data_IF_313315091688
#
_entry.id   IF_313315091688
#
_cell.length_a   1.000
_cell.length_b   1.000
_cell.length_c   1.000
_cell.angle_alpha   90.00
_cell.angle_beta   90.00
_cell.angle_gamma   90.00
#
_symmetry.space_group_name_H-M   'P 1'
#
loop_
_entity.id
_entity.type
_entity.pdbx_description
1 polymer ?
2 non-polymer ?
#
# COMPACT_ATOMS: atom_id res chain seq x y z
N UNK A 1 4.30 -3.95 -29.22
CA UNK A 1 5.73 -3.63 -29.11
C UNK A 1 6.13 -3.45 -27.65
N UNK A 2 5.66 -2.38 -27.03
CA UNK A 2 5.97 -2.12 -25.62
C UNK A 2 4.80 -1.47 -24.91
N UNK A 3 3.59 -1.84 -25.30
CA UNK A 3 2.39 -1.28 -24.69
C UNK A 3 1.32 -2.36 -24.53
N UNK A 4 0.86 -2.52 -23.30
CA UNK A 4 -0.16 -3.52 -22.99
C UNK A 4 -0.98 -3.09 -21.77
N UNK A 5 -2.28 -2.94 -21.96
CA UNK A 5 -3.18 -2.57 -20.87
C UNK A 5 -3.52 -3.80 -20.03
N UNK A 6 -2.61 -4.15 -19.14
CA UNK A 6 -2.81 -5.32 -18.28
C UNK A 6 -3.49 -4.93 -16.98
N UNK A 7 -4.72 -5.43 -16.80
CA UNK A 7 -5.50 -5.15 -15.61
C UNK A 7 -5.80 -6.45 -14.87
N UNK A 8 -5.27 -6.58 -13.65
CA UNK A 8 -5.47 -7.78 -12.84
C UNK A 8 -5.55 -7.40 -11.36
N UNK A 9 -5.66 -8.41 -10.50
CA UNK A 9 -5.76 -8.18 -9.06
C UNK A 9 -5.17 -9.35 -8.28
N UNK A 10 -4.01 -9.13 -7.69
CA UNK A 10 -3.34 -10.17 -6.92
C UNK A 10 -3.56 -9.97 -5.42
N UNK A 11 -4.16 -10.95 -4.76
CA UNK A 11 -4.43 -10.87 -3.34
C UNK A 11 -3.19 -11.21 -2.54
N UNK A 12 -2.62 -10.21 -1.89
CA UNK A 12 -1.42 -10.39 -1.09
C UNK A 12 -1.77 -10.53 0.39
N UNK A 13 -0.85 -11.09 1.16
CA UNK A 13 -1.05 -11.26 2.58
C UNK A 13 -0.41 -10.08 3.32
N UNK A 14 -0.89 -9.80 4.52
CA UNK A 14 -0.37 -8.69 5.32
C UNK A 14 1.13 -8.80 5.55
N UNK A 15 1.59 -10.00 5.89
CA UNK A 15 3.01 -10.23 6.16
C UNK A 15 3.87 -10.12 4.91
N UNK A 16 3.26 -10.17 3.74
CA UNK A 16 4.00 -10.08 2.49
C UNK A 16 4.18 -8.62 2.06
N UNK A 17 3.14 -7.81 2.21
CA UNK A 17 3.21 -6.42 1.81
C UNK A 17 4.04 -5.57 2.78
N UNK A 18 3.94 -5.85 4.07
CA UNK A 18 4.67 -5.09 5.08
C UNK A 18 6.14 -5.52 5.13
N UNK A 19 6.55 -6.35 4.19
CA UNK A 19 7.94 -6.81 4.14
C UNK A 19 8.58 -6.41 2.82
N UNK A 20 7.81 -5.71 1.99
CA UNK A 20 8.31 -5.27 0.69
C UNK A 20 8.53 -3.77 0.68
N UNK A 21 8.13 -3.12 1.75
CA UNK A 21 8.26 -1.66 1.88
C UNK A 21 9.71 -1.26 2.13
N UNK A 22 10.54 -1.35 1.10
CA UNK A 22 11.95 -1.00 1.23
C UNK A 22 12.28 0.25 0.42
N UNK A 23 12.40 0.09 -0.90
CA UNK A 23 12.74 1.24 -1.75
C UNK A 23 12.06 1.15 -3.13
N UNK A 24 12.20 0.02 -3.80
CA UNK A 24 11.61 -0.15 -5.13
C UNK A 24 10.39 -1.06 -5.09
N UNK A 25 9.86 -1.28 -3.90
CA UNK A 25 8.68 -2.10 -3.72
C UNK A 25 7.77 -1.49 -2.65
N UNK A 26 7.86 -0.16 -2.54
CA UNK A 26 7.08 0.59 -1.58
C UNK A 26 5.60 0.64 -1.97
N UNK A 27 4.78 -0.12 -1.25
CA UNK A 27 3.35 -0.17 -1.52
C UNK A 27 2.55 0.38 -0.34
N UNK A 28 1.46 1.06 -0.65
CA UNK A 28 0.58 1.60 0.38
C UNK A 28 -0.79 0.94 0.27
N UNK A 29 -1.48 0.83 1.39
CA UNK A 29 -2.80 0.23 1.39
C UNK A 29 -3.88 1.30 1.56
N UNK A 30 -4.80 1.33 0.61
CA UNK A 30 -5.90 2.28 0.64
C UNK A 30 -7.20 1.54 0.36
N UNK A 31 -8.17 1.69 1.25
CA UNK A 31 -9.47 1.03 1.12
C UNK A 31 -9.28 -0.49 1.17
N UNK A 32 -8.23 -0.91 1.88
CA UNK A 32 -7.89 -2.33 2.04
C UNK A 32 -7.37 -2.92 0.72
N UNK A 33 -6.93 -2.05 -0.18
CA UNK A 33 -6.40 -2.46 -1.47
C UNK A 33 -4.92 -2.09 -1.57
N UNK A 34 -4.17 -2.85 -2.34
CA UNK A 34 -2.73 -2.61 -2.49
C UNK A 34 -2.46 -1.73 -3.70
N UNK A 35 -1.82 -0.59 -3.48
CA UNK A 35 -1.49 0.34 -4.54
C UNK A 35 0.02 0.47 -4.69
N UNK A 36 0.49 0.40 -5.93
CA UNK A 36 1.92 0.51 -6.21
C UNK A 36 2.26 1.93 -6.67
N UNK A 37 3.06 2.60 -5.88
CA UNK A 37 3.48 3.95 -6.20
C UNK A 37 4.93 4.15 -5.79
N UNK A 38 5.67 3.05 -5.76
CA UNK A 38 7.08 3.07 -5.37
C UNK A 38 7.91 3.91 -6.33
N UNK A 39 7.36 4.17 -7.52
CA UNK A 39 8.03 4.99 -8.52
C UNK A 39 7.27 6.29 -8.74
N UNK A 40 6.41 6.60 -7.79
CA UNK A 40 5.59 7.80 -7.83
C UNK A 40 5.78 8.60 -6.53
N UNK A 41 6.62 8.07 -5.65
CA UNK A 41 6.90 8.71 -4.36
C UNK A 41 7.42 10.12 -4.54
N UNK A 42 8.38 10.29 -5.45
CA UNK A 42 8.96 11.59 -5.72
C UNK A 42 8.07 12.42 -6.64
N UNK A 43 7.03 11.80 -7.16
CA UNK A 43 6.08 12.47 -8.05
C UNK A 43 4.85 12.92 -7.27
N UNK A 44 4.83 12.58 -5.98
CA UNK A 44 3.72 12.93 -5.12
C UNK A 44 3.92 14.32 -4.52
N UNK A 45 2.97 15.23 -4.75
CA UNK A 45 3.05 16.59 -4.23
C UNK A 45 2.94 16.62 -2.71
N UNK A 46 3.99 17.06 -2.06
CA UNK A 46 4.01 17.12 -0.61
C UNK A 46 5.23 16.44 -0.04
N UNK A 47 5.72 15.42 -0.73
CA UNK A 47 6.89 14.70 -0.27
C UNK A 47 6.67 13.21 -0.17
N UNK A 48 7.74 12.48 0.07
CA UNK A 48 7.69 11.03 0.19
C UNK A 48 7.72 10.58 1.65
N UNK A 49 8.07 11.51 2.53
CA UNK A 49 8.16 11.22 3.97
C UNK A 49 6.83 10.68 4.49
N UNK A 50 5.74 11.27 4.05
CA UNK A 50 4.41 10.86 4.48
C UNK A 50 4.01 9.52 3.86
N UNK A 51 4.67 9.15 2.78
CA UNK A 51 4.36 7.89 2.09
C UNK A 51 5.17 6.73 2.65
N UNK A 52 6.45 6.97 2.90
CA UNK A 52 7.33 5.93 3.43
C UNK A 52 6.93 5.50 4.85
N UNK A 53 6.37 6.43 5.61
CA UNK A 53 5.95 6.12 6.98
C UNK A 53 4.62 5.36 6.99
N UNK A 54 3.95 5.34 5.85
CA UNK A 54 2.67 4.64 5.72
C UNK A 54 2.83 3.45 4.79
N UNK A 55 4.07 3.18 4.39
CA UNK A 55 4.37 2.09 3.49
C UNK A 55 4.23 0.76 4.20
N UNK A 56 3.46 -0.13 3.59
CA UNK A 56 3.25 -1.44 4.18
C UNK A 56 2.07 -1.45 5.13
N UNK A 57 1.26 -0.39 5.08
CA UNK A 57 0.11 -0.29 5.95
C UNK A 57 -1.02 0.48 5.30
N UNK A 58 -2.18 0.50 5.94
CA UNK A 58 -3.34 1.21 5.41
C UNK A 58 -3.32 2.67 5.86
N UNK A 59 -3.38 3.56 4.88
CA UNK A 59 -3.38 4.99 5.15
C UNK A 59 -4.66 5.64 4.67
N UNK A 60 -5.74 4.88 4.62
CA UNK A 60 -7.02 5.39 4.17
C UNK A 60 -7.48 6.52 5.08
N UNK A 61 -7.13 6.41 6.36
CA UNK A 61 -7.48 7.41 7.37
C UNK A 61 -6.92 8.79 7.03
N UNK A 62 -5.80 8.81 6.32
CA UNK A 62 -5.17 10.07 5.95
C UNK A 62 -5.65 10.54 4.59
N UNK A 63 -6.00 9.58 3.74
CA UNK A 63 -6.50 9.87 2.39
C UNK A 63 -7.76 10.73 2.47
N UNK A 64 -8.67 10.34 3.36
CA UNK A 64 -9.92 11.06 3.54
C UNK A 64 -9.71 12.28 4.43
N UNK A 65 -8.69 12.22 5.29
CA UNK A 65 -8.39 13.32 6.19
C UNK A 65 -7.94 14.55 5.40
N UNK A 66 -7.01 14.34 4.49
CA UNK A 66 -6.50 15.41 3.65
C UNK A 66 -7.55 15.84 2.63
N UNK A 67 -8.15 14.86 1.97
CA UNK A 67 -9.14 15.16 0.96
C UNK A 67 -8.52 15.29 -0.41
N UNK A 68 -8.56 14.21 -1.17
CA UNK A 68 -7.97 14.21 -2.50
C UNK A 68 -8.97 14.60 -3.56
N UNK A 69 -8.49 15.25 -4.61
CA UNK A 69 -9.36 15.68 -5.71
C UNK A 69 -9.91 14.47 -6.46
N UNK A 70 -10.99 14.70 -7.21
CA UNK A 70 -11.63 13.64 -7.98
C UNK A 70 -10.64 12.99 -8.95
N UNK A 71 -9.91 13.81 -9.70
CA UNK A 71 -8.93 13.29 -10.65
C UNK A 71 -7.80 12.55 -9.94
N UNK A 72 -7.45 13.05 -8.75
CA UNK A 72 -6.39 12.46 -7.95
C UNK A 72 -6.73 11.02 -7.55
N UNK A 73 -7.93 10.82 -7.02
CA UNK A 73 -8.35 9.50 -6.59
C UNK A 73 -8.55 8.57 -7.79
N UNK A 74 -8.86 9.14 -8.95
CA UNK A 74 -9.06 8.35 -10.16
C UNK A 74 -7.72 7.91 -10.73
N UNK A 75 -6.68 8.68 -10.41
CA UNK A 75 -5.33 8.37 -10.88
C UNK A 75 -4.79 7.13 -10.17
N UNK A 76 -5.11 7.00 -8.89
CA UNK A 76 -4.66 5.86 -8.10
C UNK A 76 -5.19 4.53 -8.66
N UNK A 77 -6.27 4.60 -9.44
CA UNK A 77 -6.86 3.41 -10.02
C UNK A 77 -5.93 2.75 -11.03
N UNK A 78 -4.96 3.49 -11.53
CA UNK A 78 -4.01 2.95 -12.50
C UNK A 78 -2.78 2.37 -11.81
N UNK A 79 -2.78 2.44 -10.48
CA UNK A 79 -1.66 1.93 -9.69
C UNK A 79 -2.08 0.74 -8.83
N UNK A 80 -3.27 0.20 -9.11
CA UNK A 80 -3.77 -0.94 -8.35
C UNK A 80 -3.18 -2.24 -8.90
N UNK A 81 -2.58 -3.04 -8.02
CA UNK A 81 -2.00 -4.31 -8.44
C UNK A 81 -2.62 -5.49 -7.70
N UNK A 82 -3.34 -5.22 -6.62
CA UNK A 82 -3.95 -6.29 -5.88
C UNK A 82 -4.74 -5.82 -4.69
N UNK A 83 -5.14 -6.77 -3.86
CA UNK A 83 -5.92 -6.48 -2.67
C UNK A 83 -5.40 -7.28 -1.48
N UNK A 84 -5.89 -6.96 -0.29
CA UNK A 84 -5.48 -7.67 0.92
C UNK A 84 -6.28 -8.96 1.07
N UNK A 85 -5.63 -9.96 1.64
CA UNK A 85 -6.26 -11.26 1.89
C UNK A 85 -7.50 -11.12 2.76
N UNK A 86 -8.53 -11.96 2.55
CA UNK A 86 -9.75 -11.92 3.35
C UNK A 86 -9.48 -12.18 4.82
N UNK A 87 -8.45 -12.99 5.08
CA UNK A 87 -8.05 -13.32 6.45
C UNK A 87 -7.50 -12.09 7.16
N UNK A 88 -6.94 -11.17 6.39
CA UNK A 88 -6.37 -9.94 6.92
C UNK A 88 -7.34 -8.78 6.71
N UNK A 89 -8.59 -9.11 6.42
CA UNK A 89 -9.60 -8.10 6.18
C UNK A 89 -10.80 -8.29 7.10
N UNK A 90 -11.50 -9.39 6.93
CA UNK A 90 -12.68 -9.69 7.74
C UNK A 90 -12.41 -10.89 8.65
N UNK A 91 -11.27 -10.89 9.32
CA UNK A 91 -10.92 -11.99 10.21
C UNK A 91 -9.90 -11.51 11.25
N UNK A 92 -8.66 -11.28 10.81
CA UNK A 92 -7.58 -10.82 11.68
C UNK A 92 -7.28 -11.85 12.76
N UNK A 93 -7.53 -13.11 12.45
CA UNK A 93 -7.27 -14.20 13.39
C UNK A 93 -5.96 -14.90 13.04
N UNK A 94 -4.89 -14.12 12.96
CA UNK A 94 -3.57 -14.65 12.63
C UNK A 94 -2.56 -14.20 13.68
N UNK A 95 -1.89 -15.17 14.35
CA UNK A 95 -0.89 -14.87 15.38
C UNK A 95 0.27 -14.02 14.84
N UNK A 96 0.57 -12.94 15.56
CA UNK A 96 1.64 -12.03 15.17
C UNK A 96 3.01 -12.63 15.54
N UNK A 97 3.22 -12.83 16.84
CA UNK A 97 4.47 -13.39 17.36
C UNK A 97 5.68 -12.52 16.98
N UNK A 98 6.04 -11.59 17.87
CA UNK A 98 7.18 -10.73 17.62
C UNK A 98 7.60 -10.01 18.90
N UNK A 99 8.63 -9.16 18.79
CA UNK A 99 9.15 -8.38 19.92
C UNK A 99 9.67 -9.29 21.03
N UNK A 100 10.30 -10.40 20.63
CA UNK A 100 10.84 -11.35 21.58
C UNK A 100 12.36 -11.27 21.63
N UNK A 101 12.92 -10.28 20.95
CA UNK A 101 14.35 -10.09 20.91
C UNK A 101 14.73 -8.73 21.49
N UNK A 102 15.67 -8.71 22.42
CA UNK A 102 16.10 -7.47 23.06
C UNK A 102 17.27 -6.84 22.29
N UNK A 103 16.93 -5.98 21.34
CA UNK A 103 17.95 -5.30 20.54
C UNK A 103 18.16 -3.88 21.03
N UNK A 104 17.76 -3.62 22.27
CA UNK A 104 17.89 -2.30 22.87
C UNK A 104 19.31 -2.05 23.33
X LIG B 1 -1.99 15.54 -2.81
X LIG B 1 -2.08 11.33 -5.08
X LIG B 1 -1.59 9.06 -0.91
X LIG B 1 -1.27 13.26 1.36
X LIG B 1 -2.10 14.58 -3.79
X LIG B 1 -2.27 14.87 -5.19
X LIG B 1 -2.26 13.69 -5.84
X LIG B 1 -2.11 12.68 -4.82
X LIG B 1 -2.33 13.46 -7.31
X LIG B 1 -2.47 16.22 -5.82
X LIG B 1 -3.75 16.28 -6.67
X LIG B 1 -4.76 17.19 -5.99
X LIG B 1 -4.69 18.42 -6.21
X LIG B 1 -5.62 16.67 -5.24
X LIG B 1 -1.96 10.34 -4.14
X LIG B 1 -1.94 8.94 -4.44
X LIG B 1 -1.82 8.29 -3.26
X LIG B 1 -1.75 9.31 -2.25
X LIG B 1 -2.03 8.32 -5.79
X LIG B 1 -1.75 6.93 -3.07
X LIG B 1 -0.80 6.23 -2.08
X LIG B 1 -1.48 10.00 0.07
X LIG B 1 -1.26 9.70 1.46
X LIG B 1 -1.15 10.88 2.09
X LIG B 1 -1.31 11.91 1.10
X LIG B 1 -1.21 8.34 2.07
X LIG B 1 -0.88 11.06 3.44
X LIG B 1 0.09 10.20 4.25
X LIG B 1 -1.45 14.25 0.41
X LIG B 1 -1.41 15.66 0.71
X LIG B 1 -1.64 16.31 -0.46
X LIG B 1 -1.79 15.28 -1.47
X LIG B 1 -1.17 16.29 2.04
X LIG B 1 -1.70 17.79 -0.66
X LIG B 1 -2.93 18.43 0.00
X LIG B 1 -2.49 19.62 0.85
X LIG B 1 -1.27 19.74 1.12
X LIG B 1 -3.36 20.43 1.24
X LIG B 1 -2.02 13.23 -3.57
X LIG B 1 -1.83 10.57 -2.79
X LIG B 1 -1.51 11.36 -0.15
X LIG B 1 -1.67 14.02 -0.93
X LIG B 1 -1.79 12.30 -1.86
X LIG B 1 -2.16 11.02 -6.12
X LIG B 1 -1.55 8.01 -0.60
X LIG B 1 -1.10 13.57 2.38
X LIG B 1 -1.76 12.56 -7.56
X LIG B 1 -1.90 14.29 -7.81
X LIG B 1 -3.37 13.37 -7.63
X LIG B 1 -1.63 16.44 -6.45
X LIG B 1 -2.53 16.96 -5.03
X LIG B 1 -4.17 15.30 -6.77
X LIG B 1 -3.51 16.69 -7.64
X LIG B 1 -3.07 8.11 -6.01
X LIG B 1 -1.47 7.40 -5.80
X LIG B 1 -1.65 9.00 -6.53
X LIG B 1 -2.37 6.22 -3.60
X LIG B 1 -0.12 6.85 -1.52
X LIG B 1 -0.86 5.15 -2.02
X LIG B 1 -1.40 8.40 3.13
X LIG B 1 -0.23 7.91 1.90
X LIG B 1 -1.96 7.71 1.62
X LIG B 1 -1.34 11.85 4.03
X LIG B 1 0.59 9.40 3.73
X LIG B 1 0.21 10.44 5.30
X LIG B 1 -0.22 15.96 2.44
X LIG B 1 -1.96 16.00 2.73
X LIG B 1 -1.14 17.36 1.95
X LIG B 1 -0.81 18.24 -0.24
X LIG B 1 -1.73 18.00 -1.71
X LIG B 1 -3.42 17.70 0.63
X LIG B 1 -3.62 18.77 -0.76
X LIG B 1 -2.07 16.58 -3.12
#
# INVERSE_FOLDING_TARGET
MAAQSDKDVKYYTLEEIKKHNHSKSTWLILHHKVYDLTKFLEEHPGGEEVLREQAGGDATENFEDVGHSTDARELSKTFIIGELHPDDRSKLSKPMETLITTVDSNSSWWTNWVIPAISALIVALMYRLYMADD
HEM CHA CHB CHC CHD C1A C2A C3A C4A CMA CAA CBA CGA O1A O2A C1B C2B C3B C4B CMB CAB CBB C1C C2C C3C C4C CMC CAC CBC C1D C2D C3D C4D CMD CAD CBD CGD O1D O2D NA NB NC ND FE HHB HHC HHD HMA HMAA HMAB HAA HAAA HBA HBAA HMB HMBA HMBB HAB HBB HBBA HMC HMCA HMCB HAC HBC HBCA HMD HMDA HMDB HAD HADA HBD HBDA HHA
#
